data_IF_971368872094
#
_entry.id   IF_971368872094
#
_cell.length_a   1.000
_cell.length_b   1.000
_cell.length_c   1.000
_cell.angle_alpha   90.00
_cell.angle_beta   90.00
_cell.angle_gamma   90.00
#
_symmetry.space_group_name_H-M   'P 1'
#
loop_
_entity.id
_entity.type
_entity.pdbx_description
1 polymer ?
#
# COMPACT_ATOMS: atom_id res chain seq x y z
N UNK A 1 -1.40 13.00 23.00
CA UNK A 1 -0.58 12.56 22.36
C UNK A 1 -0.65 11.75 21.17
N UNK A 2 -1.24 12.05 19.38
CA UNK A 2 -1.41 10.93 18.57
C UNK A 2 -0.41 10.20 18.42
N UNK A 3 -0.82 8.93 19.04
CA UNK A 3 0.11 7.78 18.56
C UNK A 3 0.74 7.73 17.10
N UNK A 4 1.80 7.79 17.10
CA UNK A 4 2.80 7.46 16.11
C UNK A 4 2.47 6.40 15.21
N UNK A 5 1.52 6.18 14.22
CA UNK A 5 1.50 4.43 13.26
C UNK A 5 2.47 4.18 13.19
N UNK A 6 3.14 2.84 13.73
CA UNK A 6 3.94 2.36 13.48
C UNK A 6 3.90 1.65 11.91
N UNK A 7 4.77 1.69 11.06
CA UNK A 7 4.90 0.95 9.72
C UNK A 7 4.13 -0.30 9.35
N UNK A 8 3.11 -0.23 8.92
CA UNK A 8 2.48 -2.39 8.47
C UNK A 8 3.55 -2.61 7.17
N UNK A 9 3.44 -3.47 7.16
CA UNK A 9 4.69 -4.59 6.47
C UNK A 9 4.55 -4.10 4.77
N UNK A 10 3.12 -3.23 4.32
CA UNK A 10 2.64 -2.86 2.98
C UNK A 10 3.72 -1.15 2.90
N UNK A 11 3.58 -0.55 4.06
CA UNK A 11 3.90 0.71 4.75
C UNK A 11 5.75 0.71 4.09
N UNK A 12 6.20 -0.57 4.85
CA UNK A 12 7.83 -0.98 4.87
C UNK A 12 8.34 -1.03 3.68
N UNK A 13 7.72 -2.05 2.91
CA UNK A 13 7.55 -2.18 1.48
C UNK A 13 7.95 -1.52 0.39
N UNK A 14 6.87 -0.31 0.68
CA UNK A 14 6.67 0.83 -0.45
C UNK A 14 7.67 1.42 -0.46
N UNK A 15 8.00 2.28 1.19
CA UNK A 15 8.91 3.05 1.90
C UNK A 15 10.49 2.13 1.38
N UNK A 16 10.96 0.96 0.95
CA UNK A 16 12.48 0.27 0.63
C UNK A 16 12.16 0.79 -1.16
N UNK A 17 11.24 0.18 -1.65
CA UNK A 17 10.92 0.56 -2.69
C UNK A 17 11.27 1.94 -3.26
N UNK A 18 11.02 2.76 -2.46
CA UNK A 18 10.77 4.13 -2.73
C UNK A 18 12.68 4.94 -2.59
N UNK A 19 12.96 4.19 -1.50
CA UNK A 19 14.54 5.05 -1.31
C UNK A 19 15.29 4.40 -1.96
N UNK A 20 15.12 2.77 -2.79
CA UNK A 20 15.96 2.70 -3.52
C UNK A 20 15.73 3.24 -4.84
N UNK A 21 14.51 3.66 -5.49
CA UNK A 21 14.42 4.44 -6.10
C UNK A 21 15.69 5.95 -6.41
N UNK A 22 15.08 6.24 -4.87
CA UNK A 22 16.06 8.15 -4.95
C UNK A 22 17.30 7.53 -5.15
N UNK A 23 18.00 6.09 -3.89
CA UNK A 23 19.26 6.45 -4.31
C UNK A 23 19.89 5.91 -5.79
N UNK A 24 18.89 5.51 -6.59
CA UNK A 24 19.46 4.86 -8.10
C UNK A 24 19.20 6.05 -9.06
N UNK A 25 18.54 7.17 -8.65
CA UNK A 25 17.88 7.94 -9.31
C UNK A 25 19.96 9.23 -9.04
N UNK A 26 20.11 9.37 -7.94
CA UNK A 26 21.38 10.08 -7.80
C UNK A 26 20.88 11.61 -7.51
N UNK A 27 19.78 11.76 -7.49
CA UNK A 27 18.59 13.08 -6.85
C UNK A 27 18.77 13.36 -5.32
N UNK A 28 19.55 14.62 -5.23
CA UNK A 28 20.11 15.29 -4.18
C UNK A 28 18.81 16.03 -3.43
N UNK A 29 19.06 15.94 -2.13
CA UNK A 29 17.77 16.18 -1.17
C UNK A 29 17.72 17.77 -1.14
N UNK A 30 18.52 18.56 -1.73
CA UNK A 30 17.72 20.08 -2.37
C UNK A 30 17.11 19.71 -3.36
N UNK A 31 17.23 19.07 -4.66
CA UNK A 31 16.55 18.96 -5.51
C UNK A 31 15.25 17.95 -5.54
N UNK A 32 15.08 17.29 -4.54
CA UNK A 32 13.87 16.43 -4.07
C UNK A 32 12.86 17.48 -3.45
N UNK A 33 13.92 18.50 -2.67
CA UNK A 33 12.36 19.27 -2.41
C UNK A 33 12.17 20.73 -3.01
N UNK A 34 13.34 21.21 -4.29
CA UNK A 34 13.01 22.03 -5.35
C UNK A 34 11.95 20.96 -6.22
N UNK A 35 11.91 19.61 -6.35
CA UNK A 35 10.92 19.43 -7.59
C UNK A 35 9.36 18.71 -6.72
N UNK A 36 9.41 18.55 -5.26
CA UNK A 36 8.31 17.95 -4.58
C UNK A 36 7.45 19.33 -3.84
N UNK A 37 8.37 20.43 -2.90
CA UNK A 37 8.02 21.10 -2.47
C UNK A 37 7.94 20.73 -1.31
N UNK A 38 8.59 19.60 -1.31
CA UNK A 38 8.71 18.79 0.46
C UNK A 38 9.84 20.21 1.16
N UNK A 39 9.21 19.60 2.33
CA UNK A 39 10.49 20.36 3.36
C UNK A 39 11.87 19.38 3.52
N UNK A 40 12.91 19.24 3.37
CA UNK A 40 13.86 18.87 3.49
C UNK A 40 13.95 18.01 4.87
N UNK A 41 13.45 18.41 6.42
CA UNK A 41 13.29 17.60 6.81
C UNK A 41 12.30 16.30 6.95
N UNK A 42 10.87 16.84 6.29
CA UNK A 42 10.21 15.82 6.19
C UNK A 42 10.59 15.05 4.90
N UNK A 43 11.41 14.94 3.57
CA UNK A 43 12.01 14.45 3.35
C UNK A 43 13.23 13.21 3.71
N UNK A 44 13.46 13.97 4.48
CA UNK A 44 14.86 12.79 5.70
C UNK A 44 13.80 12.06 6.28
N UNK A 45 12.62 12.79 7.05
CA UNK A 45 12.09 11.21 7.85
C UNK A 45 12.01 10.02 6.64
N UNK A 46 10.78 10.56 5.60
CA UNK A 46 10.36 9.48 4.72
C UNK A 46 11.49 8.93 4.00
N UNK A 47 13.33 9.43 3.85
CA UNK A 47 14.21 8.32 3.51
C UNK A 47 14.58 7.76 4.40
N UNK A 48 14.61 7.90 5.78
CA UNK A 48 15.03 7.41 7.28
C UNK A 48 13.86 6.29 7.52
N UNK A 49 13.01 6.08 6.84
CA UNK A 49 11.74 5.41 6.91
C UNK A 49 11.24 5.78 8.32
N UNK A 50 11.35 6.70 8.97
CA UNK A 50 10.90 7.34 10.75
C UNK A 50 9.19 7.71 10.39
N UNK A 51 8.13 7.22 11.41
CA UNK A 51 7.20 7.65 11.98
C UNK A 51 6.73 9.30 11.67
N UNK A 52 5.60 9.46 11.20
CA UNK A 52 5.00 9.02 10.80
C UNK A 52 5.23 8.31 9.05
N UNK A 53 4.42 7.29 8.88
CA UNK A 53 5.02 7.12 7.49
C UNK A 53 4.65 7.52 6.20
N UNK A 54 5.22 7.92 4.78
CA UNK A 54 4.58 8.65 4.05
C UNK A 54 3.07 8.43 3.55
N UNK A 55 2.93 9.74 3.27
CA UNK A 55 1.06 9.63 2.87
C UNK A 55 1.41 9.27 1.03
N UNK A 56 0.20 8.93 0.95
CA UNK A 56 0.25 8.62 -0.88
C UNK A 56 0.35 9.73 -1.71
N UNK A 57 0.15 11.06 -1.18
CA UNK A 57 0.62 12.22 -2.28
C UNK A 57 2.39 12.36 -2.06
N UNK A 58 2.93 12.30 -0.71
CA UNK A 58 4.39 12.33 -0.89
C UNK A 58 5.42 11.04 -1.92
N UNK A 59 4.42 9.82 -1.40
CA UNK A 59 4.85 8.90 -2.23
C UNK A 59 4.78 9.37 -3.59
N UNK A 60 3.96 9.72 -4.23
CA UNK A 60 3.45 10.27 -5.62
C UNK A 60 4.75 10.99 -5.86
N UNK A 61 4.57 12.51 -5.58
CA UNK A 61 5.44 13.10 -5.53
C UNK A 61 6.81 13.06 -5.46
N UNK A 62 7.46 12.21 -4.86
CA UNK A 62 8.88 11.85 -4.59
C UNK A 62 9.45 10.94 -5.76
N UNK A 63 8.66 9.92 -5.77
CA UNK A 63 8.13 8.87 -7.50
C UNK A 63 8.61 9.28 -8.75
N UNK A 64 7.65 10.54 -9.12
CA UNK A 64 7.41 11.35 -10.17
C UNK A 64 8.58 12.14 -10.10
N UNK A 65 9.79 12.91 -8.87
CA UNK A 65 10.89 13.82 -8.89
C UNK A 65 12.05 12.87 -9.52
N UNK A 66 11.67 10.95 -9.26
CA UNK A 66 12.98 10.22 -9.69
C UNK A 66 12.65 9.63 -10.49
N UNK A 67 11.45 10.31 -11.58
CA UNK A 67 10.60 9.08 -13.03
C UNK A 67 10.10 7.88 -12.46
N UNK A 68 9.71 7.32 -11.62
CA UNK A 68 9.44 6.04 -11.40
C UNK A 68 7.77 5.94 -11.54
N UNK A 69 7.19 4.88 -12.19
CA UNK A 69 5.71 4.72 -11.97
C UNK A 69 5.29 4.41 -10.43
N UNK A 70 4.79 4.55 -9.87
CA UNK A 70 4.35 4.36 -8.68
C UNK A 70 2.96 3.45 -8.35
N UNK A 71 2.20 2.90 -9.57
CA UNK A 71 1.47 2.32 -9.67
C UNK A 71 2.83 0.69 -9.97
N UNK A 72 3.46 0.75 -10.70
CA UNK A 72 4.52 -0.02 -11.13
C UNK A 72 5.36 -0.63 -9.90
N UNK A 73 5.97 0.01 -8.83
CA UNK A 73 6.57 0.27 -7.89
C UNK A 73 5.81 -0.36 -7.10
N UNK A 74 4.53 -0.03 -6.42
CA UNK A 74 3.71 -0.69 -5.55
C UNK A 74 3.35 -2.18 -5.26
N UNK A 75 3.20 -2.39 -7.33
CA UNK A 75 3.18 -3.68 -7.31
C UNK A 75 4.02 -4.56 -7.33
N UNK A 76 5.13 -4.27 -7.10
CA UNK A 76 6.16 -4.98 -6.93
C UNK A 76 6.62 -4.85 -5.60
N UNK A 77 6.62 -3.77 -4.94
CA UNK A 77 6.22 -3.71 -3.59
C UNK A 77 5.68 -4.47 -3.04
N UNK A 78 4.13 -4.65 -3.00
CA UNK A 78 3.43 -5.95 -2.77
C UNK A 78 3.46 -7.51 -3.74
N UNK A 79 4.16 -7.87 -4.01
CA UNK A 79 4.52 -9.10 -4.66
C UNK A 79 6.18 -9.44 -3.43
N UNK A 80 6.47 -8.85 -3.23
CA UNK A 80 7.64 -9.40 -1.93
C UNK A 80 6.90 -9.10 -0.87
N UNK A 81 5.95 -7.98 -0.44
CA UNK A 81 5.37 -8.13 0.77
C UNK A 81 4.65 -9.41 0.84
N UNK A 82 3.67 -9.99 -0.58
CA UNK A 82 2.61 -10.87 -0.41
C UNK A 82 3.31 -12.27 -0.40
N UNK A 83 4.96 -12.24 -0.57
CA UNK A 83 5.86 -13.99 -0.61
C UNK A 83 5.92 -14.39 0.94
N UNK A 84 5.04 -13.42 1.91
CA UNK A 84 4.86 -13.44 3.03
C UNK A 84 3.48 -13.63 3.67
N UNK A 85 2.39 -13.43 2.82
CA UNK A 85 0.75 -13.43 3.39
C UNK A 85 0.03 -14.87 2.81
N UNK A 86 -0.87 -15.32 3.57
CA UNK A 86 -1.24 -16.85 2.80
C UNK A 86 -2.09 -16.01 1.88
N UNK A 87 -2.69 -16.53 0.71
CA UNK A 87 -3.53 -16.69 -0.32
C UNK A 87 -4.59 -16.27 -0.46
N UNK A 88 -5.42 -14.42 -0.36
CA UNK A 88 -6.57 -13.98 -0.26
C UNK A 88 -7.72 -15.57 -0.67
N UNK A 89 -8.09 -15.70 -0.19
CA UNK A 89 -9.36 -16.90 -0.36
C UNK A 89 -9.84 -16.91 -1.54
N UNK A 90 -9.67 -17.43 -2.96
CA UNK A 90 -10.63 -16.82 -4.05
C UNK A 90 -11.97 -17.53 -3.30
N UNK A 91 -12.89 -15.92 -3.53
CA UNK A 91 -14.43 -16.42 -3.42
C UNK A 91 -14.64 -17.60 -4.64
N UNK A 92 -15.05 -18.63 -4.72
CA UNK A 92 -15.53 -19.26 -6.24
C UNK A 92 -17.46 -18.35 -6.26
N UNK A 93 -17.13 -17.78 -7.65
CA UNK A 93 -18.58 -17.09 -7.64
C UNK A 93 -19.54 -18.17 -7.51
N UNK A 94 -19.63 -19.11 -7.79
CA UNK A 94 -20.60 -20.55 -7.51
C UNK A 94 -20.95 -20.77 -6.24
N UNK A 95 -19.90 -21.16 -5.58
CA UNK A 95 -19.66 -21.60 -4.06
C UNK A 95 -20.77 -20.45 -2.99
N UNK A 96 -20.36 -19.06 -3.99
CA UNK A 96 -21.12 -17.97 -3.19
C UNK A 96 -22.62 -17.91 -3.66
N UNK A 97 -23.17 -18.57 -5.01
CA UNK A 97 -24.40 -18.69 -5.21
C UNK A 97 -25.32 -19.63 -4.57
N UNK A 98 -24.65 -21.13 -4.29
CA UNK A 98 -24.80 -22.48 -3.68
C UNK A 98 -25.19 -21.73 -1.97
N UNK A 99 -24.67 -21.03 -1.44
CA UNK A 99 -25.02 -20.34 -0.17
C UNK A 99 -26.06 -19.81 -0.05
N UNK A 100 -26.26 -18.72 -1.27
CA UNK A 100 -27.75 -17.71 -0.79
C UNK A 100 -29.19 -18.65 -1.71
N UNK A 101 -28.70 -19.62 -2.38
CA UNK A 101 -30.14 -20.77 -2.47
C UNK A 101 -30.12 -21.32 -0.98
N UNK A 102 -29.71 -21.64 -0.11
CA UNK A 102 -29.74 -22.53 1.09
C UNK A 102 -31.02 -21.36 2.00
N UNK A 103 -29.96 -20.29 2.11
CA UNK A 103 -31.65 -19.56 2.82
C UNK A 103 -32.49 -18.78 2.26
N UNK A 104 -32.43 -19.11 1.06
CA UNK A 104 -34.29 -18.94 0.87
C UNK A 104 -35.27 -20.36 1.03
N UNK A 105 -34.51 -21.66 1.04
CA UNK A 105 -35.50 -23.20 1.36
C UNK A 105 -35.84 -22.95 2.49
N UNK A 106 -34.99 -22.58 3.48
CA UNK A 106 -35.12 -22.54 5.19
C UNK A 106 -36.75 -21.82 5.29
N UNK A 107 -36.39 -20.49 4.45
CA UNK A 107 -37.83 -19.56 5.05
C UNK A 107 -38.70 -20.00 4.35
N UNK A 108 -39.32 -20.46 3.12
CA UNK A 108 -39.97 -21.17 3.00
C UNK A 108 -41.12 -22.10 3.63
N UNK A 109 -39.86 -22.93 4.22
CA UNK A 109 -40.53 -23.97 5.28
C UNK A 109 -41.33 -23.46 6.52
N UNK A 110 -40.86 -22.63 7.17
CA UNK A 110 -41.05 -21.63 8.25
C UNK A 110 -42.65 -21.10 8.05
N UNK A 111 -42.74 -20.45 6.42
CA UNK A 111 -44.13 -19.51 6.27
C UNK A 111 -45.71 -20.45 5.66
N UNK A 112 -44.86 -21.82 5.97
CA UNK A 112 -46.20 -22.50 5.78
C UNK A 112 -46.30 -23.72 6.73
N UNK A 113 -46.27 -23.39 7.78
CA UNK A 113 -46.64 -24.75 8.75
C UNK A 113 -47.32 -23.87 10.40
#
# INVERSE_FOLDING_TARGET
>A
MRQSKNFEPMDEAVSDALIAAVQDSGVSYRELRRLTGLSINRIGIILRKEPPPATMGEIYSIAAAVGVDVVQMIREADRQASSVSDPIPTIDPEALGLAAMRDTRDQEYEANN
#
